data_IF_002103392076
#
_entry.id   IF_002103392076
#
_cell.length_a   1.000
_cell.length_b   1.000
_cell.length_c   1.000
_cell.angle_alpha   90.00
_cell.angle_beta   90.00
_cell.angle_gamma   90.00
#
_symmetry.space_group_name_H-M   'P 1'
#
loop_
_entity.id
_entity.type
_entity.pdbx_description
1 polymer ?
#
# COMPACT_ATOMS: atom_id res chain seq x y z
N UNK A 1 57.27 51.78 23.45
CA UNK A 1 55.97 52.47 22.41
C UNK A 1 55.24 51.33 21.74
N UNK A 2 54.29 51.10 21.84
CA UNK A 2 53.39 50.49 21.09
C UNK A 2 52.67 49.24 21.92
N UNK A 3 51.51 49.54 22.57
CA UNK A 3 50.29 48.54 22.51
C UNK A 3 50.34 47.22 22.18
N UNK A 4 49.71 46.37 22.57
CA UNK A 4 49.06 44.79 22.86
C UNK A 4 48.05 44.71 22.81
N UNK A 5 46.76 44.91 22.12
CA UNK A 5 45.59 44.77 22.47
C UNK A 5 45.39 43.47 22.23
N UNK A 6 45.02 42.82 23.26
CA UNK A 6 44.83 41.11 23.22
C UNK A 6 43.17 41.09 23.03
N UNK A 7 42.50 40.84 22.19
CA UNK A 7 41.47 40.18 21.65
C UNK A 7 40.95 39.25 22.47
N UNK A 8 40.14 38.87 23.50
CA UNK A 8 39.51 38.00 24.16
C UNK A 8 38.20 37.56 22.91
N UNK A 9 38.37 36.18 22.31
CA UNK A 9 37.37 35.64 21.80
C UNK A 9 36.39 34.78 22.91
N UNK A 10 35.46 35.42 23.29
CA UNK A 10 34.45 34.73 23.63
C UNK A 10 33.42 33.53 23.22
N UNK A 11 33.57 32.16 23.16
CA UNK A 11 33.33 31.80 22.39
C UNK A 11 32.02 31.67 22.94
N UNK A 12 30.33 31.60 22.85
CA UNK A 12 29.38 31.06 23.33
C UNK A 12 28.91 30.14 22.74
N UNK A 13 28.85 28.84 23.32
CA UNK A 13 28.75 27.55 22.80
C UNK A 13 26.88 27.86 22.95
N UNK A 14 26.13 27.92 21.95
CA UNK A 14 24.94 27.83 21.70
C UNK A 14 24.78 26.50 21.21
N UNK A 15 23.69 25.79 22.66
CA UNK A 15 23.46 24.49 22.86
C UNK A 15 21.99 24.59 22.48
N UNK A 16 22.04 24.66 20.60
CA UNK A 16 21.00 24.21 19.79
C UNK A 16 20.54 22.64 20.52
N UNK A 17 19.30 23.05 22.12
CA UNK A 17 18.41 21.97 22.29
C UNK A 17 17.32 21.76 20.98
N UNK A 18 17.32 20.84 20.07
CA UNK A 18 16.67 20.43 19.59
C UNK A 18 15.21 20.27 19.70
N UNK A 19 14.38 21.10 19.36
CA UNK A 19 12.90 20.94 19.60
C UNK A 19 11.95 19.79 19.83
N UNK A 20 12.32 19.01 20.68
CA UNK A 20 11.24 17.86 20.45
C UNK A 20 10.07 18.31 20.13
N UNK A 21 9.44 17.48 18.85
CA UNK A 21 8.13 17.67 17.99
C UNK A 21 7.01 17.74 18.75
N UNK A 22 6.30 18.80 19.04
CA UNK A 22 4.92 18.79 19.83
C UNK A 22 4.26 17.66 19.65
N UNK A 23 3.83 16.73 20.53
CA UNK A 23 2.79 15.81 20.08
C UNK A 23 1.70 15.96 19.94
N UNK A 24 1.32 15.49 18.09
CA UNK A 24 -0.43 16.12 17.82
C UNK A 24 -1.36 15.63 18.98
N UNK A 25 -1.57 16.56 19.15
CA UNK A 25 -2.82 16.38 20.08
C UNK A 25 -4.08 15.19 19.50
N UNK A 26 -4.78 14.69 20.07
CA UNK A 26 -5.76 13.18 19.33
C UNK A 26 -7.04 14.55 19.71
N UNK A 27 -7.89 14.12 18.30
CA UNK A 27 -9.09 15.23 18.13
C UNK A 27 -9.97 14.84 19.24
N UNK A 28 -10.33 15.35 20.24
CA UNK A 28 -11.24 15.07 20.96
C UNK A 28 -12.39 14.51 20.59
N UNK A 29 -12.94 12.96 20.54
CA UNK A 29 -14.45 12.72 19.98
C UNK A 29 -14.16 11.19 21.17
N UNK A 30 -15.18 11.64 22.44
CA UNK A 30 -15.42 10.56 23.12
C UNK A 30 -14.84 9.17 22.95
N UNK A 31 -13.93 8.21 23.29
CA UNK A 31 -14.05 6.94 22.32
C UNK A 31 -15.05 6.00 23.00
N UNK A 32 -16.29 5.53 21.37
CA UNK A 32 -16.63 4.04 21.86
C UNK A 32 -15.47 2.78 21.83
N UNK A 33 -15.78 2.54 23.24
CA UNK A 33 -14.99 1.24 23.13
C UNK A 33 -14.53 0.35 22.73
N UNK A 34 -14.05 0.20 21.72
CA UNK A 34 -13.69 -1.09 21.09
C UNK A 34 -13.45 -2.25 22.10
N UNK A 35 -14.08 -2.83 22.14
CA UNK A 35 -14.29 -4.29 23.14
C UNK A 35 -12.96 -5.20 22.83
N UNK A 36 -12.45 -5.59 23.75
CA UNK A 36 -11.20 -6.33 24.04
C UNK A 36 -10.79 -7.46 23.06
N UNK A 37 -11.24 -7.44 21.69
CA UNK A 37 -11.15 -8.96 21.24
C UNK A 37 -9.67 -8.58 20.09
N UNK A 38 -8.50 -8.59 21.28
CA UNK A 38 -6.94 -9.19 19.81
C UNK A 38 -6.86 -10.69 19.72
N UNK A 39 -8.00 -11.43 18.87
CA UNK A 39 -7.65 -12.63 18.45
C UNK A 39 -6.05 -12.97 17.29
N UNK A 40 -5.49 -13.75 17.72
CA UNK A 40 -4.33 -14.12 16.82
C UNK A 40 -5.07 -15.11 16.01
N UNK A 41 -6.03 -15.00 15.41
CA UNK A 41 -6.20 -16.30 14.89
C UNK A 41 -5.81 -15.96 13.38
N UNK A 42 -4.94 -17.44 12.96
CA UNK A 42 -4.64 -17.95 11.92
C UNK A 42 -6.20 -17.51 11.09
N UNK A 43 -5.17 -17.04 9.88
CA UNK A 43 -5.86 -16.46 8.26
C UNK A 43 -7.02 -17.73 8.11
N UNK A 44 -8.14 -18.20 8.18
CA UNK A 44 -8.93 -19.25 8.19
C UNK A 44 -8.73 -18.86 6.09
N UNK A 45 -9.03 -19.40 5.32
CA UNK A 45 -9.24 -19.38 3.35
C UNK A 45 -10.35 -18.48 4.20
N UNK A 46 -10.66 -17.51 3.41
CA UNK A 46 -11.65 -16.50 3.55
C UNK A 46 -12.51 -17.49 2.98
N UNK A 47 -14.05 -17.20 3.44
CA UNK A 47 -14.96 -18.26 2.54
C UNK A 47 -15.89 -17.06 1.83
N UNK A 48 -15.79 -17.13 0.22
CA UNK A 48 -16.72 -16.29 -0.78
C UNK A 48 -17.87 -16.40 -0.06
N UNK A 49 -18.31 -15.70 0.23
CA UNK A 49 -19.75 -15.15 0.58
C UNK A 49 -20.64 -14.48 -0.99
N UNK A 50 -21.70 -14.84 -0.98
CA UNK A 50 -22.91 -14.73 -2.42
C UNK A 50 -22.67 -12.86 -2.18
N UNK A 51 -23.08 -12.49 -3.83
CA UNK A 51 -22.80 -10.82 -3.82
C UNK A 51 -23.90 -10.51 -3.08
N UNK A 52 -24.86 -10.76 -2.60
CA UNK A 52 -26.18 -10.67 -2.30
C UNK A 52 -25.77 -10.11 -0.79
N UNK A 53 -24.87 -10.53 -0.39
CA UNK A 53 -24.57 -10.01 1.37
C UNK A 53 -23.88 -9.08 1.65
N UNK A 54 -22.70 -8.73 0.37
CA UNK A 54 -21.42 -7.86 0.34
C UNK A 54 -21.58 -6.39 -0.38
N UNK A 55 -20.91 -5.44 0.71
CA UNK A 55 -20.57 -4.32 0.41
C UNK A 55 -19.50 -3.91 -0.29
N UNK A 56 -19.25 -3.23 -1.21
CA UNK A 56 -18.35 -3.45 -2.11
C UNK A 56 -17.89 -1.82 -1.68
N UNK A 57 -16.69 -1.23 -0.96
CA UNK A 57 -16.05 -0.47 -0.62
C UNK A 57 -15.07 0.72 -1.83
N UNK A 58 -15.53 1.55 -1.64
CA UNK A 58 -14.48 2.31 -2.83
C UNK A 58 -14.31 3.74 -2.32
N UNK A 59 -12.91 3.70 -2.31
CA UNK A 59 -11.99 4.70 -1.70
C UNK A 59 -11.71 5.35 -3.54
N UNK A 60 -12.80 7.12 -3.21
CA UNK A 60 -12.55 7.57 -4.73
C UNK A 60 -11.10 8.51 -4.74
N UNK A 61 -10.79 8.85 -5.86
CA UNK A 61 -9.97 10.08 -5.97
C UNK A 61 -9.79 11.42 -5.24
N UNK A 62 -11.76 11.49 -4.84
CA UNK A 62 -11.84 12.69 -4.44
C UNK A 62 -11.27 12.95 -3.21
N UNK A 63 -11.06 11.60 -2.27
CA UNK A 63 -11.18 11.31 -0.91
C UNK A 63 -12.62 11.26 0.00
N UNK A 64 -13.22 10.72 -1.20
CA UNK A 64 -14.40 9.99 -0.43
C UNK A 64 -14.43 8.74 -0.34
N UNK A 65 -14.80 8.01 0.71
CA UNK A 65 -14.90 6.75 0.76
C UNK A 65 -16.60 6.13 0.70
N UNK A 66 -16.97 5.30 0.38
CA UNK A 66 -18.20 4.90 0.37
C UNK A 66 -18.32 3.36 0.26
N UNK A 67 -19.65 2.95 0.75
CA UNK A 67 -19.83 1.66 0.48
C UNK A 67 -21.00 1.57 -1.00
N UNK A 68 -21.11 1.00 -1.61
CA UNK A 68 -22.22 0.50 -2.68
C UNK A 68 -22.59 -0.84 -1.62
N UNK A 69 -24.50 -1.04 -1.56
CA UNK A 69 -24.45 -2.65 -1.32
C UNK A 69 -25.38 -2.73 -2.65
N UNK A 70 -24.79 -3.91 -3.29
CA UNK A 70 -24.98 -4.24 -4.32
C UNK A 70 -26.79 -5.02 -4.77
N UNK A 71 -27.37 -5.74 -3.52
CA UNK A 71 -28.53 -6.23 -3.27
C UNK A 71 -29.69 -4.97 -3.55
N UNK A 72 -29.70 -3.93 -2.64
CA UNK A 72 -30.68 -2.31 -2.87
C UNK A 72 -30.22 -1.87 -3.62
N UNK A 73 -29.00 -1.80 -4.67
CA UNK A 73 -28.30 -0.74 -5.36
C UNK A 73 -28.09 0.52 -4.97
N UNK A 74 -28.04 0.63 -3.66
CA UNK A 74 -27.71 2.00 -2.76
C UNK A 74 -26.52 2.17 -2.60
N UNK A 75 -26.02 3.44 -2.38
CA UNK A 75 -24.57 3.77 -0.99
C UNK A 75 -25.55 3.85 0.50
N UNK A 76 -24.67 2.49 0.99
CA UNK A 76 -25.13 2.29 2.53
C UNK A 76 -24.44 3.77 3.21
N UNK A 77 -23.49 3.99 3.06
CA UNK A 77 -22.10 4.64 4.00
C UNK A 77 -21.71 5.71 3.15
N UNK A 78 -21.44 7.01 3.98
CA UNK A 78 -20.40 7.85 3.20
C UNK A 78 -19.60 8.50 4.60
N UNK A 79 -18.05 8.60 4.08
CA UNK A 79 -16.88 9.15 5.14
C UNK A 79 -16.15 10.04 4.13
N UNK A 80 -15.90 11.27 4.80
CA UNK A 80 -14.39 12.03 4.04
C UNK A 80 -13.70 12.24 5.01
N UNK A 81 -12.65 12.99 4.64
CA UNK A 81 -11.29 13.91 5.35
C UNK A 81 -12.35 14.99 5.78
N UNK A 82 -11.90 15.19 7.10
CA UNK A 82 -12.13 16.67 7.87
C UNK A 82 -12.19 17.55 6.51
N UNK A 83 -11.02 17.59 6.53
CA UNK A 83 -10.82 19.25 5.37
C UNK A 83 -11.00 18.74 4.14
N UNK A 84 -11.69 19.53 3.14
CA UNK A 84 -11.87 19.50 1.80
C UNK A 84 -10.45 18.98 1.02
N UNK A 85 -9.99 18.03 0.50
CA UNK A 85 -8.61 18.23 -0.15
C UNK A 85 -9.17 17.22 -1.22
N UNK A 86 -8.10 17.64 -2.74
CA UNK A 86 -8.34 16.53 -3.76
C UNK A 86 -7.25 15.58 -3.45
N UNK A 87 -8.03 14.46 -3.49
CA UNK A 87 -6.96 13.28 -3.30
C UNK A 87 -6.53 12.98 -4.83
N UNK A 88 -5.34 13.05 -5.26
CA UNK A 88 -4.63 12.67 -6.76
C UNK A 88 -4.58 11.74 -6.63
N UNK A 89 -4.22 10.23 -5.52
CA UNK A 89 -4.14 9.05 -5.22
C UNK A 89 -5.27 8.65 -4.57
N UNK A 90 -5.84 7.17 -4.53
CA UNK A 90 -6.29 6.45 -3.22
C UNK A 90 -5.53 6.02 -2.78
N UNK A 91 -5.37 6.23 -1.34
CA UNK A 91 -4.58 5.45 -0.40
C UNK A 91 -5.48 4.16 -0.18
N UNK A 92 -4.87 3.19 0.28
CA UNK A 92 -5.90 2.13 0.18
C UNK A 92 -5.98 1.48 1.97
N UNK A 93 -7.15 0.83 2.01
CA UNK A 93 -7.77 0.34 3.94
C UNK A 93 -7.09 -0.40 3.99
N UNK A 94 -7.14 -1.12 5.23
CA UNK A 94 -6.69 -2.60 5.84
C UNK A 94 -8.28 -2.07 6.73
N UNK A 95 -8.76 -3.75 6.27
CA UNK A 95 -10.10 -4.53 7.24
C UNK A 95 -9.76 -5.52 7.94
N UNK A 96 -10.09 -5.25 9.47
CA UNK A 96 -9.43 -5.90 10.29
C UNK A 96 -10.65 -5.92 11.28
N UNK A 97 -11.35 -7.25 11.59
CA UNK A 97 -12.53 -7.50 12.84
C UNK A 97 -13.02 -6.36 12.88
N UNK A 98 -13.77 -6.22 11.25
CA UNK A 98 -15.15 -5.31 11.37
C UNK A 98 -14.52 -3.86 10.99
N UNK A 99 -13.44 -3.23 11.53
CA UNK A 99 -12.90 -2.20 11.65
C UNK A 99 -11.99 -1.62 10.36
N UNK A 100 -12.45 -0.39 9.67
CA UNK A 100 -11.77 -0.33 8.22
C UNK A 100 -10.78 0.80 8.98
N UNK A 101 -9.42 0.74 8.85
CA UNK A 101 -8.46 1.57 9.29
C UNK A 101 -8.06 2.58 7.63
N UNK A 102 -8.41 3.98 7.57
CA UNK A 102 -8.42 4.46 6.31
C UNK A 102 -7.74 6.01 6.56
N UNK A 103 -6.32 5.85 5.80
CA UNK A 103 -5.26 7.25 5.12
C UNK A 103 -6.18 7.99 4.55
N UNK A 104 -6.03 9.21 4.92
CA UNK A 104 -6.30 10.72 3.88
C UNK A 104 -5.00 11.11 3.89
N UNK A 105 -5.40 11.72 2.76
CA UNK A 105 -3.80 12.49 2.23
C UNK A 105 -3.37 13.63 2.84
N UNK A 106 -4.41 14.25 3.29
CA UNK A 106 -4.48 15.46 4.76
C UNK A 106 -3.45 14.68 5.84
N UNK A 107 -3.10 13.57 5.74
CA UNK A 107 -2.43 12.99 7.34
C UNK A 107 -3.71 12.52 8.39
N UNK A 108 -4.84 13.08 8.15
CA UNK A 108 -6.01 12.42 8.82
C UNK A 108 -5.96 10.44 8.73
N UNK A 109 -6.13 9.80 9.98
CA UNK A 109 -6.14 8.50 10.08
C UNK A 109 -7.65 7.90 10.45
N UNK A 110 -8.56 7.49 10.08
CA UNK A 110 -9.90 7.18 10.93
C UNK A 110 -10.38 5.73 11.09
N UNK A 111 -10.67 5.18 12.53
CA UNK A 111 -10.69 3.65 12.19
C UNK A 111 -12.49 3.95 12.11
N UNK A 112 -12.89 3.48 11.47
CA UNK A 112 -14.69 3.32 10.98
C UNK A 112 -15.05 1.99 11.40
N UNK A 113 -16.65 1.66 11.57
CA UNK A 113 -16.98 0.22 11.60
C UNK A 113 -17.69 -0.02 10.21
N UNK A 114 -17.22 -0.86 9.64
CA UNK A 114 -17.05 -1.26 7.95
C UNK A 114 -18.27 -1.52 7.47
N UNK A 115 -19.60 -1.86 8.42
CA UNK A 115 -20.57 -1.52 8.06
C UNK A 115 -21.77 -0.64 8.10
N UNK A 116 -21.60 0.29 9.20
CA UNK A 116 -22.35 1.46 9.28
C UNK A 116 -21.09 2.85 8.91
N UNK A 117 -20.59 2.52 8.70
CA UNK A 117 -19.57 3.89 8.52
C UNK A 117 -19.29 4.88 9.85
N UNK A 118 -19.74 4.42 11.15
CA UNK A 118 -19.73 5.29 12.17
C UNK A 118 -17.96 5.11 12.70
N UNK A 119 -17.85 6.33 12.56
CA UNK A 119 -16.14 6.45 12.80
C UNK A 119 -15.80 6.35 14.50
N UNK A 120 -14.76 5.61 14.97
CA UNK A 120 -14.69 4.94 16.38
C UNK A 120 -13.61 6.32 16.82
N UNK A 121 -12.34 6.83 16.12
CA UNK A 121 -11.63 7.25 16.25
C UNK A 121 -11.30 8.46 15.02
N UNK A 122 -10.60 9.17 15.05
CA UNK A 122 -9.87 10.08 14.21
C UNK A 122 -8.30 10.39 14.86
N UNK A 123 -7.21 10.40 14.26
CA UNK A 123 -6.12 10.82 14.13
C UNK A 123 -5.19 11.30 13.26
N UNK A 124 -4.48 12.06 13.27
CA UNK A 124 -3.91 13.08 12.52
C UNK A 124 -2.37 12.79 12.61
N UNK A 125 -1.68 12.57 12.03
CA UNK A 125 0.30 12.59 11.65
C UNK A 125 0.35 13.74 10.63
N UNK A 126 1.83 14.34 11.24
CA UNK A 126 2.10 15.50 10.24
C UNK A 126 1.81 17.37 11.17
N UNK A 127 1.99 18.05 9.90
CA UNK A 127 1.62 19.22 10.56
C UNK A 127 0.06 19.56 10.15
N UNK A 128 -0.58 19.95 10.88
CA UNK A 128 -1.99 20.81 10.32
C UNK A 128 -2.26 21.57 9.64
N UNK A 129 -1.10 22.05 8.43
CA UNK A 129 -0.98 22.94 7.62
C UNK A 129 -0.45 21.93 6.26
N UNK A 130 -0.25 21.38 6.54
CA UNK A 130 0.36 20.19 5.05
C UNK A 130 -0.58 19.47 4.37
N UNK A 131 -0.93 19.81 3.45
CA UNK A 131 -2.03 18.94 2.35
C UNK A 131 -1.43 17.85 1.95
N UNK A 132 -0.28 17.11 1.72
CA UNK A 132 -0.14 16.11 1.07
C UNK A 132 0.66 15.27 1.90
N UNK A 133 0.14 14.41 3.03
CA UNK A 133 1.32 13.48 3.91
C UNK A 133 1.17 11.67 3.81
N UNK A 134 0.01 11.57 3.03
CA UNK A 134 -0.26 10.38 3.10
C UNK A 134 -0.47 10.09 1.52
N UNK A 135 0.63 9.43 0.87
CA UNK A 135 0.38 9.34 -0.60
C UNK A 135 0.27 7.79 -0.89
N UNK A 136 -0.30 7.43 -1.49
CA UNK A 136 -0.34 5.81 -1.50
C UNK A 136 0.16 4.67 -0.88
N UNK A 137 -0.50 5.10 0.47
CA UNK A 137 -0.10 3.97 1.23
C UNK A 137 -1.11 3.04 1.79
N UNK A 138 -0.57 2.30 2.61
CA UNK A 138 -1.59 0.85 2.64
C UNK A 138 -0.83 1.02 4.60
N UNK A 139 -2.14 1.40 5.57
CA UNK A 139 -1.70 0.95 6.83
C UNK A 139 -1.56 -0.54 7.25
N UNK A 140 -0.38 -0.98 7.56
CA UNK A 140 -0.22 -2.43 8.45
C UNK A 140 -0.75 -2.13 9.55
N UNK A 141 -1.77 -3.20 9.92
CA UNK A 141 -1.54 -3.81 11.49
C UNK A 141 -1.58 -4.60 11.99
N UNK A 142 -1.09 -4.94 13.26
CA UNK A 142 -0.57 -5.87 13.77
C UNK A 142 -0.16 -5.93 15.36
N UNK A 143 -0.77 -6.70 15.94
CA UNK A 143 -0.34 -7.15 17.37
C UNK A 143 -0.66 -5.45 18.09
N UNK A 144 -1.73 -4.82 17.71
CA UNK A 144 -2.65 -4.06 17.95
C UNK A 144 -2.31 -2.63 18.14
N UNK A 145 -1.08 -2.41 16.82
CA UNK A 145 -0.25 -1.39 16.22
C UNK A 145 -0.77 -0.59 14.62
N UNK A 146 -1.17 0.36 14.15
CA UNK A 146 -1.08 0.42 12.98
C UNK A 146 0.46 1.14 12.84
N UNK A 147 1.11 0.15 11.70
CA UNK A 147 2.16 1.06 11.15
C UNK A 147 2.41 1.83 9.46
N UNK A 148 2.59 3.08 9.78
CA UNK A 148 2.71 4.15 8.31
C UNK A 148 3.83 4.78 8.00
N UNK A 149 4.59 4.78 6.58
CA UNK A 149 4.83 5.85 6.54
C UNK A 149 4.49 7.26 5.91
N UNK A 150 4.86 8.24 5.81
CA UNK A 150 3.91 9.51 5.56
C UNK A 150 5.49 10.26 4.45
N UNK A 151 5.07 11.28 4.13
CA UNK A 151 5.90 12.18 3.04
C UNK A 151 6.77 13.18 3.49
N UNK A 152 6.54 13.40 5.14
CA UNK A 152 7.16 14.36 6.09
C UNK A 152 8.28 13.35 6.01
N UNK A 153 8.69 12.03 6.09
CA UNK A 153 9.67 11.17 5.96
C UNK A 153 9.93 10.67 7.20
N UNK A 154 8.71 10.41 7.57
CA UNK A 154 8.44 9.63 8.89
C UNK A 154 7.30 8.56 8.59
N UNK A 155 8.58 7.33 9.64
CA UNK A 155 7.71 6.12 10.37
C UNK A 155 7.03 6.17 11.11
N UNK A 156 5.57 6.14 11.37
CA UNK A 156 4.61 6.05 12.54
C UNK A 156 4.16 4.56 13.01
N UNK A 157 4.24 4.32 14.22
CA UNK A 157 3.16 3.87 14.74
C UNK A 157 2.19 4.19 15.37
N UNK A 158 1.26 3.98 15.53
CA UNK A 158 0.07 4.72 16.47
C UNK A 158 -0.87 3.03 17.01
N UNK A 159 -1.14 3.40 18.25
CA UNK A 159 -2.27 2.66 18.65
C UNK A 159 -4.20 2.50 18.15
N UNK A 160 -3.97 0.79 17.66
CA UNK A 160 -5.46 1.05 17.19
C UNK A 160 -6.58 0.64 17.62
N UNK A 161 -6.78 1.15 19.26
CA UNK A 161 -8.20 1.10 19.92
C UNK A 161 -8.39 3.11 20.11
N UNK A 162 -7.23 3.53 19.75
CA UNK A 162 -7.79 5.23 20.12
C UNK A 162 -7.23 6.03 18.95
N UNK A 163 -6.09 5.59 18.19
CA UNK A 163 -5.24 6.34 16.99
C UNK A 163 -4.38 6.80 17.95
N UNK A 164 -3.77 6.67 19.12
CA UNK A 164 -2.45 7.67 19.91
C UNK A 164 -0.93 7.08 19.16
N UNK A 165 -0.60 8.62 19.33
CA UNK A 165 0.96 7.93 18.94
C UNK A 165 1.93 7.56 19.90
N UNK A 166 2.37 5.65 19.54
CA UNK A 166 2.84 4.69 20.51
C UNK A 166 4.53 5.46 20.19
N UNK A 167 5.12 5.47 18.92
CA UNK A 167 6.49 5.84 18.55
C UNK A 167 5.94 6.61 17.50
N UNK A 168 7.27 7.46 16.74
CA UNK A 168 7.81 7.50 15.18
C UNK A 168 9.27 8.03 15.06
N UNK A 169 9.76 7.62 14.08
CA UNK A 169 10.98 7.75 13.82
C UNK A 169 10.92 8.30 12.56
N UNK A 170 11.83 9.45 12.01
CA UNK A 170 12.66 10.43 11.52
C UNK A 170 13.21 9.30 10.08
N UNK A 171 13.41 9.14 9.08
CA UNK A 171 14.10 8.91 8.08
C UNK A 171 14.81 9.60 7.35
N UNK A 172 15.68 9.13 6.47
CA UNK A 172 16.21 9.81 5.50
C UNK A 172 15.96 10.56 5.08
N UNK A 173 15.26 10.29 4.35
CA UNK A 173 14.65 10.65 2.94
C UNK A 173 13.08 11.43 3.28
N UNK A 174 13.32 12.52 2.83
CA UNK A 174 11.22 13.06 2.90
C UNK A 174 10.90 12.25 1.27
N UNK A 175 9.28 12.77 0.86
CA UNK A 175 8.67 12.59 0.50
C UNK A 175 8.55 10.92 0.01
N UNK A 176 8.62 9.97 1.26
CA UNK A 176 8.10 8.63 1.35
C UNK A 176 7.19 8.49 1.35
N UNK A 177 6.24 7.64 0.19
CA UNK A 177 5.18 6.84 -0.10
C UNK A 177 5.33 5.43 0.39
N UNK A 178 6.40 5.01 0.56
CA UNK A 178 6.78 3.36 0.45
C UNK A 178 6.15 2.37 1.59
N UNK A 179 5.24 1.68 1.36
CA UNK A 179 4.44 1.09 2.47
C UNK A 179 5.32 0.44 3.55
N UNK A 180 4.77 0.27 4.50
CA UNK A 180 5.67 -0.94 5.33
C UNK A 180 5.74 -2.18 5.13
N UNK A 181 6.55 -2.87 5.43
CA UNK A 181 6.27 -4.48 5.60
C UNK A 181 6.14 -4.88 7.20
N UNK A 182 5.47 -5.78 7.57
CA UNK A 182 5.39 -6.24 9.35
C UNK A 182 6.08 -7.79 9.17
N UNK A 183 6.75 -8.14 9.69
CA UNK A 183 7.14 -9.92 9.42
C UNK A 183 8.19 -9.64 10.76
N UNK A 184 8.07 -11.09 11.45
CA UNK A 184 8.63 -11.90 12.80
C UNK A 184 9.01 -10.26 13.23
N UNK A 185 7.87 -9.85 14.18
CA UNK A 185 7.86 -8.75 15.31
C UNK A 185 8.78 -7.77 14.55
N UNK A 186 8.86 -7.14 13.85
CA UNK A 186 9.86 -6.14 13.21
C UNK A 186 8.74 -5.58 11.97
N UNK A 187 9.37 -4.09 11.76
CA UNK A 187 9.10 -3.49 10.43
C UNK A 187 10.35 -3.00 9.84
N UNK A 188 9.86 -3.14 8.53
CA UNK A 188 10.53 -2.84 7.53
C UNK A 188 9.87 -1.76 6.37
N UNK A 189 11.44 -0.76 5.93
CA UNK A 189 10.52 0.08 4.95
C UNK A 189 12.10 0.26 5.02
N UNK A 190 11.87 1.55 3.69
CA UNK A 190 12.70 2.06 2.69
C UNK A 190 12.56 4.00 2.72
N UNK A 191 13.88 4.46 2.57
CA UNK A 191 13.74 6.29 2.67
C UNK A 191 15.08 6.09 1.75
N UNK A 192 14.92 6.89 0.52
CA UNK A 192 15.89 7.09 -0.19
C UNK A 192 16.84 5.91 -0.70
N UNK A 193 17.89 5.91 -0.36
CA UNK A 193 19.42 4.48 -0.53
C UNK A 193 18.95 3.82 1.17
N UNK A 194 18.15 3.96 1.36
CA UNK A 194 18.32 3.03 3.02
C UNK A 194 17.26 1.96 3.18
N UNK A 195 17.73 1.28 3.44
CA UNK A 195 16.67 0.23 4.26
C UNK A 195 16.69 -0.23 5.39
N UNK A 196 15.72 -0.21 6.29
CA UNK A 196 15.24 -0.34 7.36
C UNK A 196 14.71 -1.41 8.29
N UNK A 197 15.11 -2.19 9.59
CA UNK A 197 14.65 -3.03 9.94
C UNK A 197 14.64 -2.15 11.80
N UNK A 198 13.32 -2.22 12.09
CA UNK A 198 12.34 -2.08 13.41
C UNK A 198 12.56 -2.78 14.47
N UNK A 199 12.42 -3.04 15.46
CA UNK A 199 11.41 -3.35 16.85
C UNK A 199 10.00 -2.52 17.20
N UNK A 200 9.41 -3.98 16.53
CA UNK A 200 7.66 -3.24 16.14
C UNK A 200 7.09 -2.36 17.13
N UNK A 201 7.65 -2.66 18.83
CA UNK A 201 7.03 -2.13 19.67
C UNK A 201 7.48 -0.96 20.49
N UNK A 202 8.92 -0.59 20.08
CA UNK A 202 9.90 0.61 20.61
C UNK A 202 9.88 1.41 19.48
N UNK A 203 9.80 0.89 18.13
CA UNK A 203 10.56 2.05 17.42
C UNK A 203 12.11 1.85 16.85
N UNK A 204 12.65 1.30 17.55
CA UNK A 204 14.59 0.84 17.89
C UNK A 204 14.65 0.41 16.66
N UNK A 205 15.90 1.39 15.94
CA UNK A 205 16.48 0.57 14.84
C UNK A 205 17.32 -0.43 15.31
N UNK A 206 16.95 -1.96 14.29
CA UNK A 206 17.76 -3.09 14.51
C UNK A 206 18.83 -3.26 13.35
N UNK A 207 18.99 -2.67 12.23
CA UNK A 207 19.60 -2.33 11.44
C UNK A 207 19.22 -1.26 10.46
N UNK A 208 20.13 -0.66 9.89
CA UNK A 208 19.98 0.36 8.61
C UNK A 208 20.97 -0.49 7.37
N UNK A 209 20.79 -0.56 6.13
CA UNK A 209 21.66 -0.85 4.97
C UNK A 209 21.47 0.41 4.28
N UNK A 210 22.60 0.91 3.50
CA UNK A 210 22.66 1.56 2.69
C UNK A 210 22.75 0.90 1.00
N UNK A 211 22.20 1.35 0.20
CA UNK A 211 22.36 0.97 -1.04
C UNK A 211 22.95 2.02 -1.67
N UNK A 212 23.83 1.76 -3.34
CA UNK A 212 24.10 2.84 -4.22
C UNK A 212 22.90 3.64 -4.49
N UNK A 213 21.99 3.08 -5.12
CA UNK A 213 20.51 3.61 -5.60
C UNK A 213 19.57 3.73 -4.80
N UNK A 214 18.43 4.66 -4.72
CA UNK A 214 17.47 4.59 -4.08
C UNK A 214 16.34 3.33 -3.87
N UNK A 215 15.96 3.36 -3.07
CA UNK A 215 15.09 2.07 -3.32
C UNK A 215 13.64 2.63 -3.45
N UNK A 216 12.74 1.45 -3.97
CA UNK A 216 11.55 1.66 -4.93
C UNK A 216 10.59 0.35 -4.54
N UNK A 217 9.32 0.81 -4.25
CA UNK A 217 8.49 -0.67 -4.61
C UNK A 217 7.75 -0.62 -2.78
N UNK A 218 7.05 -1.31 -2.45
CA UNK A 218 6.85 -1.83 -1.43
C UNK A 218 7.89 -3.33 -1.30
N UNK A 219 8.14 -3.28 0.63
CA UNK A 219 8.72 -4.39 1.40
C UNK A 219 8.12 -5.54 0.60
N UNK A 220 7.98 -6.81 0.79
CA UNK A 220 7.56 -8.28 0.93
C UNK A 220 8.59 -9.14 1.16
N UNK A 221 7.45 -10.58 1.94
CA UNK A 221 8.06 -11.60 1.97
C UNK A 221 7.56 -12.83 1.81
N UNK A 222 8.29 -13.73 1.74
CA UNK A 222 7.99 -14.73 1.83
C UNK A 222 7.85 -16.15 3.09
N UNK A 223 8.17 -15.48 4.28
CA UNK A 223 8.38 -15.77 5.36
C UNK A 223 9.76 -16.09 5.57
N UNK A 224 10.52 -15.89 4.64
CA UNK A 224 11.71 -16.62 5.27
C UNK A 224 12.59 -14.92 5.03
N UNK A 225 12.75 -14.51 4.17
CA UNK A 225 13.17 -13.14 3.05
C UNK A 225 12.78 -12.46 3.20
N UNK A 226 13.29 -11.02 3.11
CA UNK A 226 12.30 -9.54 2.66
C UNK A 226 13.20 -9.61 1.23
N UNK A 227 12.29 -8.93 0.44
CA UNK A 227 12.00 -8.64 -0.93
C UNK A 227 12.30 -7.51 -1.28
N UNK A 228 12.84 -6.40 -1.75
CA UNK A 228 13.17 -5.01 -1.74
C UNK A 228 13.33 -4.54 -3.82
N UNK A 229 13.35 -3.83 -3.82
CA UNK A 229 13.51 -3.38 -5.43
C UNK A 229 14.30 -1.73 -5.58
N UNK A 230 15.11 -1.66 -6.04
CA UNK A 230 15.58 0.10 -6.21
C UNK A 230 15.04 0.40 -7.45
N UNK A 231 15.26 1.63 -7.95
CA UNK A 231 15.07 2.58 -9.02
C UNK A 231 16.11 1.84 -10.54
N UNK A 232 16.89 1.37 -10.20
CA UNK A 232 17.91 0.96 -11.10
C UNK A 232 17.26 -0.98 -11.58
N UNK A 233 16.49 -1.34 -11.13
CA UNK A 233 15.35 -2.41 -11.27
C UNK A 233 16.49 -3.70 -10.99
N UNK A 234 16.85 -3.49 -9.97
CA UNK A 234 17.68 -4.28 -9.21
C UNK A 234 16.26 -4.88 -8.05
N UNK A 235 16.62 -6.37 -8.28
CA UNK A 235 15.21 -6.96 -7.24
C UNK A 235 16.70 -7.51 -6.18
N UNK A 236 16.90 -7.37 -4.56
CA UNK A 236 17.25 -7.79 -3.69
C UNK A 236 16.76 -8.78 -2.89
N UNK A 237 17.02 -9.82 -2.26
CA UNK A 237 16.78 -10.75 -1.15
C UNK A 237 17.75 -10.58 -0.43
N UNK A 238 16.80 -10.30 1.22
CA UNK A 238 17.63 -9.42 2.37
C UNK A 238 17.47 -10.41 3.76
N UNK A 239 18.18 -10.85 4.27
CA UNK A 239 18.00 -11.41 5.33
C UNK A 239 17.33 -10.76 6.70
N UNK A 240 16.11 -10.77 7.32
CA UNK A 240 15.36 -10.41 8.23
C UNK A 240 16.02 -10.08 9.38
N UNK A 241 17.07 -10.15 9.65
CA UNK A 241 17.99 -10.44 10.75
C UNK A 241 18.63 -9.71 10.68
N UNK A 242 19.80 -9.60 9.78
CA UNK A 242 20.91 -8.38 9.30
C UNK A 242 20.90 -7.73 8.26
N UNK A 243 21.85 -7.21 7.78
CA UNK A 243 21.74 -5.93 6.73
C UNK A 243 22.63 -7.21 5.54
N UNK A 244 22.05 -8.49 5.55
CA UNK A 244 22.79 -9.05 4.41
C UNK A 244 22.12 -9.29 3.08
N UNK A 245 22.76 -9.28 2.10
CA UNK A 245 22.02 -9.41 1.08
C UNK A 245 22.36 -10.83 0.74
N UNK A 246 21.10 -11.57 0.34
CA UNK A 246 21.22 -12.85 0.04
C UNK A 246 21.59 -13.10 -1.20
N UNK A 247 20.85 -12.48 -2.02
CA UNK A 247 20.85 -12.69 -3.59
C UNK A 247 20.64 -11.28 -4.04
N UNK A 248 20.99 -10.94 -5.19
CA UNK A 248 20.42 -9.61 -6.29
C UNK A 248 19.99 -10.26 -7.78
N UNK A 249 18.90 -10.07 -8.56
CA UNK A 249 18.40 -10.46 -9.21
C UNK A 249 18.66 -8.74 -10.39
N UNK A 250 19.20 -8.66 -11.46
CA UNK A 250 18.91 -7.28 -12.23
C UNK A 250 18.35 -8.07 -14.00
N UNK A 251 17.27 -6.82 -13.84
CA UNK A 251 16.74 -7.18 -15.54
C UNK A 251 17.55 -7.10 -16.86
N UNK A 252 17.06 -7.27 -17.40
CA UNK A 252 18.12 -7.02 -18.69
C UNK A 252 17.77 -5.59 -19.00
N UNK A 253 18.80 -5.19 -20.20
CA UNK A 253 19.04 -4.11 -21.17
C UNK A 253 17.41 -3.36 -21.23
N UNK A 254 17.09 -2.42 -20.80
CA UNK A 254 15.69 -2.02 -21.63
C UNK A 254 14.77 -2.23 -21.06
N UNK A 255 14.49 -3.18 -19.98
CA UNK A 255 13.74 -3.29 -18.99
C UNK A 255 13.38 -2.66 -17.33
N UNK A 256 12.51 -2.04 -16.91
CA UNK A 256 12.15 -1.28 -16.41
C UNK A 256 11.15 -1.19 -15.16
N UNK A 257 10.93 -1.04 -13.84
CA UNK A 257 9.78 -0.82 -13.34
C UNK A 257 9.23 -2.13 -12.17
N UNK A 258 10.37 -2.56 -11.93
CA UNK A 258 10.09 -3.77 -11.04
C UNK A 258 8.99 -3.47 -10.11
N UNK A 259 9.45 -2.07 -9.34
CA UNK A 259 8.99 -1.67 -7.95
C UNK A 259 7.00 -1.54 -7.96
N UNK A 260 6.32 -1.58 -8.81
CA UNK A 260 4.94 -1.15 -8.42
C UNK A 260 4.33 -2.39 -7.82
N UNK A 261 4.59 -3.67 -8.04
CA UNK A 261 4.04 -4.96 -7.16
C UNK A 261 4.58 -6.33 -7.54
N UNK A 262 5.27 -6.17 -6.12
CA UNK A 262 5.93 -7.63 -6.06
C UNK A 262 5.14 -8.81 -5.47
N UNK A 263 4.74 -9.43 -5.87
CA UNK A 263 3.99 -10.89 -5.16
C UNK A 263 4.44 -11.60 -4.99
N UNK A 264 4.61 -12.38 -3.63
CA UNK A 264 4.82 -13.82 -3.16
C UNK A 264 4.20 -14.61 -2.18
N UNK A 265 4.43 -15.89 -3.69
CA UNK A 265 3.53 -17.09 -3.08
C UNK A 265 4.28 -18.49 -3.15
N UNK A 266 4.35 -19.70 -2.90
CA UNK A 266 4.69 -20.90 -2.62
C UNK A 266 6.15 -20.92 -3.10
N UNK A 267 7.09 -19.96 -2.01
CA UNK A 267 8.41 -19.57 -2.23
C UNK A 267 8.98 -19.53 -3.79
N UNK A 268 7.70 -18.52 -4.57
CA UNK A 268 8.53 -17.86 -5.59
C UNK A 268 8.27 -16.56 -5.16
N UNK A 269 8.57 -15.83 -6.23
CA UNK A 269 8.42 -14.19 -6.59
C UNK A 269 7.89 -14.08 -7.89
N UNK A 270 6.66 -12.86 -7.82
CA UNK A 270 6.67 -12.82 -8.98
C UNK A 270 6.43 -11.20 -9.53
N UNK A 271 6.23 -10.85 -10.61
CA UNK A 271 6.69 -9.06 -10.48
C UNK A 271 6.28 -8.81 -12.43
N UNK A 272 6.03 -7.38 -12.48
CA UNK A 272 5.65 -7.10 -13.45
C UNK A 272 6.74 -6.22 -13.59
N UNK A 273 7.03 -6.22 -15.10
CA UNK A 273 8.82 -5.19 -15.45
C UNK A 273 8.62 -4.46 -16.61
N UNK A 274 8.21 -3.67 -17.53
CA UNK A 274 8.09 -2.67 -18.19
C UNK A 274 9.01 -2.32 -19.20
N UNK A 275 8.80 -2.41 -20.09
CA UNK A 275 10.08 -2.35 -21.60
C UNK A 275 9.40 -1.04 -22.51
N UNK A 276 10.35 -0.55 -23.33
CA UNK A 276 9.44 0.09 -24.34
C UNK A 276 9.13 -0.61 -25.49
N UNK A 277 9.36 -1.59 -26.03
CA UNK A 277 8.78 -2.90 -26.82
C UNK A 277 7.69 -3.21 -25.65
N UNK A 278 7.75 -3.70 -25.01
CA UNK A 278 7.32 -5.13 -24.26
C UNK A 278 7.36 -4.93 -22.64
N UNK A 279 6.33 -4.84 -22.03
CA UNK A 279 6.29 -5.64 -20.51
C UNK A 279 6.22 -7.28 -20.27
N UNK A 280 7.04 -7.70 -19.54
CA UNK A 280 7.22 -8.81 -19.11
C UNK A 280 6.59 -9.09 -17.42
N UNK A 281 6.16 -10.12 -17.53
CA UNK A 281 6.09 -10.83 -16.11
C UNK A 281 7.25 -11.89 -15.81
N UNK A 282 7.72 -11.56 -14.80
CA UNK A 282 8.84 -12.43 -14.50
C UNK A 282 8.24 -13.72 -13.10
N UNK A 283 9.27 -14.45 -12.97
CA UNK A 283 8.84 -15.55 -11.55
C UNK A 283 10.31 -15.87 -11.53
N UNK A 284 10.64 -15.81 -10.23
CA UNK A 284 12.12 -16.53 -9.39
C UNK A 284 11.79 -17.20 -8.33
N UNK A 285 13.04 -18.00 -8.35
CA UNK A 285 13.02 -19.05 -6.89
C UNK A 285 12.97 -17.71 -5.47
N UNK A 286 12.34 -17.70 -4.47
CA UNK A 286 12.89 -16.84 -3.82
C UNK A 286 13.66 -17.37 -2.74
N UNK A 287 14.50 -18.42 -2.84
CA UNK A 287 15.46 -19.00 -1.83
C UNK A 287 16.80 -18.50 -2.46
N UNK A 288 16.62 -18.46 -4.48
CA UNK A 288 18.09 -18.50 -5.09
C UNK A 288 17.79 -17.26 -6.11
N UNK A 289 16.97 -16.83 -6.23
CA UNK A 289 16.74 -15.90 -7.07
C UNK A 289 16.85 -16.00 -8.56
N UNK A 290 16.78 -17.43 -8.82
CA UNK A 290 17.05 -18.14 -10.04
C UNK A 290 15.35 -18.01 -10.94
N UNK A 291 15.39 -17.47 -12.09
CA UNK A 291 13.92 -17.31 -13.28
C UNK A 291 13.43 -18.48 -13.20
N UNK A 292 12.60 -18.51 -12.72
CA UNK A 292 11.72 -19.68 -13.47
C UNK A 292 10.99 -19.82 -14.89
N UNK A 293 10.45 -18.70 -15.28
CA UNK A 293 9.76 -18.46 -15.76
C UNK A 293 9.76 -16.80 -16.57
N UNK A 294 9.65 -16.76 -17.68
CA UNK A 294 9.14 -15.21 -18.48
C UNK A 294 8.12 -14.80 -19.11
N UNK A 295 7.18 -14.08 -19.20
CA UNK A 295 6.20 -14.07 -20.05
C UNK A 295 6.31 -12.35 -20.64
N UNK A 296 6.26 -12.66 -21.71
CA UNK A 296 5.94 -10.84 -22.75
C UNK A 296 4.83 -10.77 -22.87
N UNK A 297 4.25 -9.59 -23.17
CA UNK A 297 3.03 -8.85 -23.72
C UNK A 297 3.82 -7.59 -24.20
N UNK A 298 3.62 -8.14 -25.75
CA UNK A 298 4.32 -7.34 -26.58
C UNK A 298 3.44 -6.07 -27.11
N UNK A 299 3.89 -4.90 -27.41
CA UNK A 299 3.50 -3.78 -27.72
C UNK A 299 2.19 -3.03 -26.51
N UNK A 300 2.44 -3.29 -25.57
CA UNK A 300 1.42 -3.05 -24.43
C UNK A 300 2.31 -2.97 -23.33
N UNK A 301 1.54 -2.29 -21.58
CA UNK A 301 2.31 -1.81 -20.60
C UNK A 301 1.11 -2.68 -19.67
N UNK A 302 1.78 -3.17 -18.97
CA UNK A 302 1.14 -3.93 -18.06
C UNK A 302 0.85 -3.31 -16.55
N UNK A 303 -0.49 -2.66 -16.48
CA UNK A 303 -0.75 -1.29 -15.28
C UNK A 303 -0.82 -2.02 -13.64
N UNK A 304 -1.33 -3.30 -14.03
CA UNK A 304 -1.92 -3.91 -12.30
C UNK A 304 -1.54 -5.56 -12.54
N UNK A 305 -0.99 -6.40 -11.24
CA UNK A 305 -0.92 -7.54 -11.36
C UNK A 305 -1.76 -8.07 -9.58
N UNK A 306 -2.14 -9.47 -9.70
CA UNK A 306 -2.70 -9.66 -8.36
C UNK A 306 -2.57 -11.25 -8.51
N UNK A 307 -2.22 -11.86 -7.21
CA UNK A 307 -2.66 -13.07 -7.40
C UNK A 307 -3.63 -13.62 -6.95
N UNK A 308 -4.63 -14.65 -7.63
CA UNK A 308 -5.67 -14.83 -6.81
C UNK A 308 -6.14 -16.52 -7.74
N UNK A 309 -6.65 -17.62 -6.81
CA UNK A 309 -6.53 -18.82 -7.30
C UNK A 309 -6.13 -19.54 -7.83
N UNK A 310 -4.75 -19.50 -7.68
CA UNK A 310 -3.27 -20.00 -8.44
C UNK A 310 -2.83 -19.48 -9.39
N UNK A 311 -3.89 -18.32 -10.21
CA UNK A 311 -3.16 -17.51 -11.15
C UNK A 311 -2.79 -16.49 -10.77
N UNK A 312 -2.08 -15.49 -11.75
CA UNK A 312 -1.68 -14.06 -11.85
C UNK A 312 -2.75 -13.51 -12.47
N UNK A 313 -3.54 -12.54 -11.97
CA UNK A 313 -4.67 -12.01 -13.28
C UNK A 313 -4.11 -10.15 -13.15
N UNK A 314 -3.74 -9.84 -14.36
CA UNK A 314 -4.16 -8.24 -14.34
C UNK A 314 -4.64 -7.37 -15.56
N UNK A 315 -4.59 -6.57 -15.71
CA UNK A 315 -4.42 -5.60 -16.62
C UNK A 315 -3.39 -4.74 -17.48
N UNK A 316 -3.49 -4.28 -18.39
CA UNK A 316 -3.06 -3.05 -19.79
C UNK A 316 -2.71 -1.99 -19.78
N UNK A 317 -2.19 -1.31 -20.29
CA UNK A 317 -2.44 0.18 -20.58
C UNK A 317 -3.63 0.14 -21.76
N UNK A 318 -3.22 -0.76 -22.43
CA UNK A 318 -4.81 -1.05 -23.56
C UNK A 318 -6.07 -1.56 -23.17
N UNK A 319 -6.44 -1.64 -21.89
CA UNK A 319 -7.39 -2.20 -20.94
C UNK A 319 -7.75 -3.92 -21.69
N UNK A 320 -6.62 -4.49 -21.83
CA UNK A 320 -6.39 -5.80 -21.93
C UNK A 320 -6.41 -6.51 -20.23
N UNK A 321 -7.61 -7.02 -20.01
CA UNK A 321 -7.68 -8.34 -18.95
C UNK A 321 -6.69 -9.80 -19.38
N UNK A 322 -5.97 -9.95 -18.19
CA UNK A 322 -5.71 -11.12 -18.80
C UNK A 322 -5.29 -11.88 -17.23
N UNK A 323 -5.38 -13.48 -17.53
CA UNK A 323 -4.98 -14.51 -16.94
C UNK A 323 -3.58 -15.14 -16.94
N UNK A 324 -3.05 -15.62 -16.31
CA UNK A 324 -1.52 -16.41 -16.35
C UNK A 324 -1.91 -17.38 -15.51
N UNK A 325 -1.40 -18.63 -15.82
CA UNK A 325 -0.96 -19.76 -14.63
C UNK A 325 0.55 -19.37 -14.06
N UNK A 326 0.37 -19.35 -12.93
CA UNK A 326 0.69 -19.14 -12.12
C UNK A 326 2.51 -19.81 -12.04
N UNK A 327 2.48 -21.49 -12.36
CA UNK A 327 3.41 -22.43 -12.33
C UNK A 327 4.15 -22.34 -13.55
N UNK A 328 3.41 -22.15 -14.90
CA UNK A 328 4.37 -22.06 -16.20
C UNK A 328 4.31 -20.53 -16.82
N UNK A 329 3.52 -19.81 -16.06
CA UNK A 329 3.52 -18.46 -17.04
C UNK A 329 2.94 -18.43 -18.46
N UNK A 330 2.07 -19.26 -18.90
CA UNK A 330 1.08 -19.86 -19.56
C UNK A 330 0.12 -18.40 -19.47
N UNK A 331 -0.58 -17.77 -20.53
CA UNK A 331 -1.47 -16.80 -20.82
C UNK A 331 -2.78 -17.91 -20.41
N UNK A 332 -3.58 -18.05 -19.95
CA UNK A 332 -4.84 -19.15 -19.59
C UNK A 332 -6.02 -18.23 -20.69
N UNK A 333 -6.02 -17.00 -20.12
CA UNK A 333 -7.05 -15.66 -20.86
C UNK A 333 -6.64 -14.78 -21.18
N UNK A 334 -7.14 -14.11 -22.37
CA UNK A 334 -6.97 -13.12 -22.66
C UNK A 334 -8.25 -12.06 -23.00
N UNK A 335 -8.92 -11.03 -22.41
CA UNK A 335 -9.84 -10.69 -23.36
C UNK A 335 -9.78 -8.97 -22.72
N UNK A 336 -10.31 -8.27 -24.06
CA UNK A 336 -10.39 -6.81 -24.86
C UNK A 336 -11.44 -6.01 -23.47
N UNK A 337 -10.90 -5.42 -22.43
CA UNK A 337 -11.97 -4.61 -21.29
C UNK A 337 -13.13 -3.43 -22.67
N UNK A 338 -14.22 -2.97 -22.50
CA UNK A 338 -14.62 -1.99 -22.80
C UNK A 338 -14.20 -0.23 -22.26
N UNK A 339 -13.67 -0.32 -21.27
CA UNK A 339 -13.24 0.58 -20.56
C UNK A 339 -12.04 -0.03 -19.41
N UNK A 340 -11.54 1.32 -19.36
CA UNK A 340 -10.22 1.28 -18.78
C UNK A 340 -9.89 0.92 -17.26
N UNK A 341 -9.71 -0.40 -15.91
CA UNK A 341 -9.58 0.19 -14.93
C UNK A 341 -8.36 0.86 -14.48
N UNK A 342 -9.09 1.71 -13.11
CA UNK A 342 -8.49 2.50 -12.34
C UNK A 342 -8.51 2.02 -10.91
N UNK A 343 -8.65 0.49 -10.83
CA UNK A 343 -8.67 0.56 -9.30
C UNK A 343 -7.97 -0.59 -9.48
N UNK A 344 -7.69 -2.01 -8.10
CA UNK A 344 -7.39 -2.89 -7.92
C UNK A 344 -8.84 -3.45 -8.30
N UNK A 345 -8.36 -5.28 -8.52
CA UNK A 345 -9.06 -5.96 -8.60
C UNK A 345 -10.04 -6.71 -7.04
N UNK A 346 -11.03 -6.94 -7.30
CA UNK A 346 -11.75 -8.11 -6.12
C UNK A 346 -12.55 -8.85 -6.74
N UNK A 347 -12.11 -10.21 -6.65
CA UNK A 347 -12.84 -11.29 -6.65
C UNK A 347 -13.62 -11.98 -5.23
N UNK A 348 -15.57 -11.50 -5.51
CA UNK A 348 -15.96 -11.56 -4.43
C UNK A 348 -16.17 -13.24 -4.77
N UNK A 349 -16.74 -13.81 -5.26
CA UNK A 349 -16.84 -15.33 -5.98
C UNK A 349 -16.46 -15.62 -7.23
N UNK A 350 -16.07 -17.32 -7.15
CA UNK A 350 -15.41 -17.84 -8.73
C UNK A 350 -15.65 -16.98 -10.18
N UNK A 351 -16.78 -16.55 -10.70
CA UNK A 351 -17.04 -16.34 -11.60
C UNK A 351 -17.24 -15.09 -12.04
N UNK A 352 -16.77 -14.06 -11.13
CA UNK A 352 -16.89 -12.19 -10.57
C UNK A 352 -15.91 -11.53 -10.57
N UNK A 353 -15.28 -10.64 -11.07
CA UNK A 353 -14.63 -9.67 -11.24
C UNK A 353 -14.93 -8.27 -11.18
N UNK A 354 -14.61 -7.68 -9.87
CA UNK A 354 -15.15 -6.32 -10.06
C UNK A 354 -13.88 -5.44 -10.08
N UNK A 355 -13.80 -4.36 -10.80
CA UNK A 355 -12.93 -3.50 -10.97
C UNK A 355 -14.08 -1.84 -11.24
N UNK A 356 -13.37 -0.75 -10.84
CA UNK A 356 -13.73 0.73 -10.75
C UNK A 356 -12.94 1.20 -12.14
N UNK A 357 -13.67 1.59 -13.15
CA UNK A 357 -13.65 2.76 -13.77
C UNK A 357 -13.54 4.11 -14.15
N UNK A 358 -13.41 5.03 -14.82
CA UNK A 358 -13.12 6.09 -14.52
C UNK A 358 -15.01 6.73 -15.02
N UNK A 359 -15.81 5.56 -14.95
CA UNK A 359 -17.46 5.90 -15.38
C UNK A 359 -18.53 5.46 -14.30
N UNK A 360 -17.38 4.07 -13.83
CA UNK A 360 -18.48 3.03 -12.91
C UNK A 360 -18.10 2.06 -12.39
N UNK A 361 -18.31 0.98 -11.12
CA UNK A 361 -18.24 0.08 -10.84
C UNK A 361 -18.55 -0.73 -12.36
N UNK A 362 -17.76 -1.80 -12.09
CA UNK A 362 -17.71 -2.68 -13.44
C UNK A 362 -17.77 -4.03 -12.98
N UNK A 363 -18.82 -4.83 -13.30
CA UNK A 363 -19.38 -5.95 -12.69
C UNK A 363 -18.88 -7.31 -13.80
N UNK A 364 -17.30 -7.71 -14.14
CA UNK A 364 -16.78 -8.34 -15.00
C UNK A 364 -17.62 -10.01 -14.65
N UNK A 365 -17.83 -10.73 -15.50
CA UNK A 365 -18.37 -12.25 -15.81
C UNK A 365 -17.35 -12.57 -16.19
N UNK A 366 -16.62 -14.03 -15.37
CA UNK A 366 -15.34 -14.48 -16.12
C UNK A 366 -15.83 -15.31 -16.72
N UNK A 367 -17.19 -16.44 -17.19
CA UNK A 367 -17.52 -17.14 -18.21
C UNK A 367 -17.90 -16.62 -19.47
N UNK A 368 -19.12 -15.33 -19.37
CA UNK A 368 -19.43 -14.76 -20.32
C UNK A 368 -18.37 -13.94 -20.91
N UNK A 369 -17.93 -13.23 -20.36
CA UNK A 369 -17.08 -12.20 -20.89
C UNK A 369 -17.65 -10.72 -20.81
N UNK A 370 -18.98 -10.79 -19.88
CA UNK A 370 -19.56 -9.11 -20.32
C UNK A 370 -18.77 -8.34 -18.77
N UNK A 371 -19.31 -7.22 -19.19
CA UNK A 371 -18.93 -6.31 -18.35
C UNK A 371 -20.16 -5.70 -18.11
N UNK A 372 -20.91 -5.48 -17.06
CA UNK A 372 -21.68 -5.10 -16.30
C UNK A 372 -21.57 -3.58 -15.52
N UNK A 373 -22.42 -2.87 -15.98
CA UNK A 373 -22.07 -1.25 -14.93
C UNK A 373 -22.90 -1.41 -13.92
N UNK A 374 -22.22 -1.62 -12.82
CA UNK A 374 -23.21 -2.05 -11.47
C UNK A 374 -23.99 -0.27 -10.51
N UNK A 375 -22.87 0.03 -10.92
CA UNK A 375 -22.80 1.73 -10.14
C UNK A 375 -22.63 2.80 -11.21
N UNK A 376 -23.39 3.69 -11.35
CA UNK A 376 -22.89 4.77 -12.54
C UNK A 376 -22.33 6.05 -11.83
N UNK A 377 -20.92 6.55 -11.99
CA UNK A 377 -20.65 7.70 -11.38
C UNK A 377 -21.29 9.40 -11.60
N UNK A 378 -21.84 9.78 -10.66
CA UNK A 378 -22.60 10.80 -10.70
C UNK A 378 -21.85 12.11 -11.53
N UNK A 379 -20.45 11.92 -11.41
CA UNK A 379 -19.67 13.60 -11.91
C UNK A 379 -18.26 12.71 -12.58
N UNK A 380 -18.23 12.51 -13.57
CA UNK A 380 -16.67 12.10 -14.16
C UNK A 380 -16.12 13.15 -13.73
N UNK A 381 -14.95 13.81 -13.79
CA UNK A 381 -13.49 14.46 -13.50
C UNK A 381 -12.80 14.31 -14.48
N UNK A 382 -12.57 15.07 -15.60
CA UNK A 382 -11.37 14.64 -16.37
C UNK A 382 -10.27 14.44 -15.70
N UNK A 383 -9.61 12.83 -15.38
CA UNK A 383 -8.38 12.87 -14.69
C UNK A 383 -8.30 12.33 -13.67
N UNK A 384 -9.58 11.14 -13.63
CA UNK A 384 -9.09 10.15 -12.44
C UNK A 384 -8.28 9.32 -12.47
N UNK A 385 -7.36 9.63 -11.80
CA UNK A 385 -6.08 8.17 -11.72
C UNK A 385 -6.28 7.50 -10.95
N UNK A 386 -6.76 6.89 -9.83
CA UNK A 386 -7.16 5.67 -9.61
C UNK A 386 -8.09 5.56 -8.16
N UNK A 387 -8.52 4.93 -8.32
CA UNK A 387 -9.46 4.16 -6.80
C UNK A 387 -8.58 2.99 -6.22
N UNK A 388 -9.52 2.89 -4.90
CA UNK A 388 -9.52 1.82 -4.28
C UNK A 388 -10.66 1.02 -4.46
N UNK A 389 -10.84 -0.18 -4.52
CA UNK A 389 -11.85 -1.25 -4.20
C UNK A 389 -11.37 -2.21 -2.69
N UNK A 390 -12.73 -2.66 -2.33
CA UNK A 390 -12.24 -3.80 -1.25
C UNK A 390 -13.54 -4.07 -1.01
N UNK A 391 -14.03 -5.41 -1.10
CA UNK A 391 -15.20 -6.26 -0.52
C UNK A 391 -15.07 -6.37 0.67
N UNK A 392 -16.20 -5.77 1.35
CA UNK A 392 -16.18 -6.07 2.80
C UNK A 392 -17.95 -7.19 2.94
N UNK A 393 -17.45 -8.18 3.72
CA UNK A 393 -18.19 -9.03 4.25
C UNK A 393 -18.78 -8.83 5.18
N UNK A 394 -20.13 -9.32 5.31
CA UNK A 394 -21.07 -8.99 6.84
C UNK A 394 -19.79 -9.77 8.08
#
# INVERSE_FOLDING_TARGET
MKNLLSLLLLFTVINIFGQTPTPTQPIETSPTAISDVVSTKTISPVKKVPLDEALILIYDYDGTLFTFDLESETIAWTVKATDAYTEMCANKVTLIDGVLYVPFINGEIFAIDNQTGTIFWKSRIGNSTDQTVLKDQLPIIQEGKLFITAQNGNLYALNIKDGSLLWNYKLDSTNNDIPVLFFDNKVFTQSGSSFYSFEANTGKVLYQKSFEEPMSGKPVTDGENVFIANEKDVLFALNPNTPDVIWQFKLAENQHNVRERILCKDKKIYFAAQGPEASSIYALDSKTGTQLWKTDFKDDTIEYIIEESDNIWGYTRKAKLFQLDITNGEIAAETKLTTQPISNFEFPVDDSLFYYSDAALIQFDLKTKDENEVYLRTSIKDNAYSAYLKIIRP
#
